data_IF_115765892675
#
_entry.id   IF_115765892675
#
_cell.length_a   1.000
_cell.length_b   1.000
_cell.length_c   1.000
_cell.angle_alpha   90.00
_cell.angle_beta   90.00
_cell.angle_gamma   90.00
#
_symmetry.space_group_name_H-M   'P 1'
#
loop_
_entity.id
_entity.type
_entity.pdbx_description
1 polymer ?
#
# COMPACT_ATOMS: atom_id res chain seq x y z
N UNK A 1 6.36 -68.87 -8.86
CA UNK A 1 4.54 -68.00 -8.64
C UNK A 1 5.56 -66.93 -7.59
N UNK A 2 6.02 -65.91 -8.40
CA UNK A 2 6.20 -64.59 -7.72
C UNK A 2 4.87 -63.82 -7.33
N UNK A 3 4.98 -63.13 -5.71
CA UNK A 3 4.07 -62.44 -5.59
C UNK A 3 3.94 -61.03 -6.22
N UNK A 4 3.14 -59.86 -6.82
CA UNK A 4 3.61 -58.88 -7.02
C UNK A 4 4.35 -58.01 -5.56
N UNK A 5 5.02 -57.30 -5.61
CA UNK A 5 5.82 -56.42 -4.71
C UNK A 5 4.82 -54.90 -5.12
N UNK A 6 4.42 -54.55 -4.45
CA UNK A 6 3.51 -53.55 -3.86
C UNK A 6 4.39 -52.31 -4.02
N UNK A 7 4.06 -51.48 -4.77
CA UNK A 7 4.72 -49.88 -4.61
C UNK A 7 4.72 -49.32 -3.39
N UNK A 8 5.97 -49.21 -2.27
CA UNK A 8 5.68 -48.48 -0.93
C UNK A 8 6.80 -47.12 -1.73
N UNK A 9 5.79 -46.54 -2.02
CA UNK A 9 6.40 -44.74 -2.52
C UNK A 9 5.82 -44.42 -1.17
N UNK A 10 6.58 -43.31 -0.63
CA UNK A 10 5.97 -42.41 0.58
C UNK A 10 4.56 -41.90 0.50
N UNK A 11 3.49 -41.80 0.98
CA UNK A 11 2.47 -41.36 1.21
C UNK A 11 2.53 -39.78 0.33
N UNK A 12 1.57 -39.98 -0.66
CA UNK A 12 1.97 -38.31 -1.20
C UNK A 12 1.34 -37.07 0.04
N UNK A 13 1.78 -36.08 -0.08
CA UNK A 13 1.51 -35.33 1.06
C UNK A 13 -0.08 -34.80 0.73
N UNK A 14 -1.15 -34.49 1.79
CA UNK A 14 -1.86 -33.83 1.49
C UNK A 14 -2.52 -32.61 0.73
N UNK A 15 -3.69 -32.35 0.72
CA UNK A 15 -4.07 -31.22 -0.13
C UNK A 15 -3.57 -29.81 0.39
N UNK A 16 -3.83 -30.27 1.86
CA UNK A 16 -3.25 -28.97 2.54
C UNK A 16 -1.95 -28.48 2.76
N UNK A 17 -1.56 -29.60 2.55
CA UNK A 17 0.31 -29.43 2.96
C UNK A 17 0.88 -28.87 1.46
N UNK A 18 0.14 -29.42 0.37
CA UNK A 18 1.06 -29.20 -0.57
C UNK A 18 0.78 -27.58 -0.70
N UNK A 19 -0.39 -27.32 -0.54
CA UNK A 19 -0.87 -25.76 -0.63
C UNK A 19 -0.18 -24.65 0.11
N UNK A 20 0.20 -25.29 1.74
CA UNK A 20 0.93 -24.34 2.15
C UNK A 20 2.41 -24.26 1.99
N UNK A 21 2.83 -25.44 1.64
CA UNK A 21 4.32 -25.56 1.05
C UNK A 21 4.26 -24.65 -0.44
N UNK A 22 3.31 -25.12 -1.60
CA UNK A 22 3.04 -23.73 -2.57
C UNK A 22 2.89 -21.86 -1.85
N UNK A 23 2.26 -22.26 -0.68
CA UNK A 23 2.02 -20.75 -0.17
C UNK A 23 3.45 -20.27 0.31
N UNK A 24 3.78 -21.46 0.80
CA UNK A 24 5.60 -20.31 1.50
C UNK A 24 6.86 -20.48 0.73
N UNK A 25 6.75 -21.85 -0.62
CA UNK A 25 7.44 -20.93 -1.77
C UNK A 25 6.98 -20.28 -2.26
N UNK A 26 6.03 -19.29 -2.38
CA UNK A 26 5.42 -18.51 -3.35
C UNK A 26 5.75 -17.71 -2.61
N UNK A 27 5.66 -17.32 -1.19
CA UNK A 27 5.51 -16.31 -0.17
C UNK A 27 7.33 -16.23 0.08
N UNK A 28 7.97 -17.25 0.02
CA UNK A 28 9.53 -17.01 0.05
C UNK A 28 9.97 -15.90 -1.41
N UNK A 29 9.56 -16.55 -2.52
CA UNK A 29 9.98 -15.94 -3.65
C UNK A 29 9.82 -14.70 -4.05
N UNK A 30 8.29 -14.61 -3.26
CA UNK A 30 7.80 -13.19 -3.17
C UNK A 30 8.53 -11.86 -2.48
N UNK A 31 9.03 -12.33 -1.31
CA UNK A 31 9.61 -11.66 -0.33
C UNK A 31 11.82 -11.83 -0.82
N UNK A 32 12.21 -12.65 -1.49
CA UNK A 32 13.78 -13.10 -2.18
C UNK A 32 13.44 -12.52 -3.30
N UNK A 33 12.25 -11.38 -4.22
CA UNK A 33 12.43 -10.50 -5.08
C UNK A 33 13.41 -9.48 -4.44
N UNK A 34 14.91 -9.86 -4.88
CA UNK A 34 15.72 -8.69 -3.95
C UNK A 34 15.38 -7.65 -4.35
N UNK A 35 14.35 -6.60 -4.34
CA UNK A 35 14.52 -5.57 -4.19
C UNK A 35 14.97 -4.32 -3.75
N UNK A 36 15.48 -3.69 -4.57
CA UNK A 36 17.03 -2.54 -3.37
C UNK A 36 15.86 -1.92 -2.76
N UNK A 37 16.76 -1.35 -1.66
CA UNK A 37 16.27 -0.35 -0.55
C UNK A 37 15.61 0.66 -1.64
N UNK A 38 16.00 1.39 -2.77
CA UNK A 38 15.07 2.18 -3.45
C UNK A 38 13.75 1.44 -3.69
N UNK A 39 13.42 0.61 -3.93
CA UNK A 39 11.99 -0.09 -4.71
C UNK A 39 11.14 -0.32 -3.92
N UNK A 40 11.64 -0.88 -2.37
CA UNK A 40 10.64 -0.39 -1.54
C UNK A 40 10.53 0.63 -1.07
N UNK A 41 11.07 1.31 -0.80
CA UNK A 41 10.99 2.53 -0.52
C UNK A 41 9.89 4.09 -0.94
N UNK A 42 10.38 3.78 -2.66
CA UNK A 42 9.62 4.19 -3.57
C UNK A 42 7.81 3.64 -3.79
N UNK A 43 8.29 2.29 -3.77
CA UNK A 43 6.66 1.40 -3.24
C UNK A 43 6.05 2.37 -2.00
N UNK A 44 6.58 2.63 -1.02
CA UNK A 44 5.75 2.53 0.28
C UNK A 44 5.40 4.17 -0.10
N UNK A 45 6.36 4.71 -0.32
CA UNK A 45 5.87 6.60 -0.72
C UNK A 45 4.30 6.60 -1.95
N UNK A 46 4.82 5.63 -2.68
CA UNK A 46 3.69 6.00 -3.63
C UNK A 46 2.09 5.26 -3.11
N UNK A 47 2.57 4.22 -1.97
CA UNK A 47 1.33 3.94 -0.99
C UNK A 47 0.79 4.87 -0.43
N UNK A 48 1.87 5.97 0.27
CA UNK A 48 0.94 6.99 1.30
C UNK A 48 0.58 7.66 0.63
N UNK A 49 0.89 8.12 -0.51
CA UNK A 49 0.64 9.13 -1.82
C UNK A 49 -1.07 8.84 -2.44
N UNK A 50 -0.69 8.29 -2.09
CA UNK A 50 -2.27 7.60 -2.65
C UNK A 50 -3.42 7.12 -1.53
N UNK A 51 -2.74 7.07 -0.16
CA UNK A 51 -3.50 6.75 1.15
C UNK A 51 -4.08 8.41 1.44
N UNK A 52 -3.67 8.81 1.37
CA UNK A 52 -4.04 10.68 1.10
C UNK A 52 -5.04 11.10 0.26
N UNK A 53 -5.38 10.36 -0.82
CA UNK A 53 -6.30 10.93 -1.96
C UNK A 53 -7.79 10.32 -1.75
N UNK A 54 -8.65 11.13 -1.51
CA UNK A 54 -10.26 10.82 -1.28
C UNK A 54 -10.34 9.76 -2.07
N UNK A 55 -10.37 8.83 -2.89
CA UNK A 55 -10.80 8.00 -4.13
C UNK A 55 -10.87 6.52 -3.18
N UNK A 56 -11.79 6.83 -2.41
CA UNK A 56 -12.44 5.20 -1.67
C UNK A 56 -12.12 4.04 -2.81
N UNK A 57 -11.44 3.02 -2.63
CA UNK A 57 -11.56 1.35 -3.16
C UNK A 57 -10.37 1.76 -4.68
N UNK A 58 -10.70 2.34 -5.61
CA UNK A 58 -9.51 2.98 -6.44
C UNK A 58 -8.37 3.34 -5.78
N UNK A 59 -8.13 4.02 -5.01
CA UNK A 59 -6.84 4.17 -4.40
C UNK A 59 -5.66 2.93 -4.35
N UNK A 60 -5.87 1.83 -4.29
CA UNK A 60 -5.25 0.58 -4.00
C UNK A 60 -4.80 0.32 -5.29
N UNK A 61 -5.77 0.34 -6.04
CA UNK A 61 -5.60 0.08 -7.14
C UNK A 61 -4.60 0.84 -8.24
N UNK A 62 -4.46 1.78 -7.82
CA UNK A 62 -3.56 3.21 -8.35
C UNK A 62 -2.43 3.02 -7.76
N UNK A 63 -2.41 2.95 -6.29
CA UNK A 63 -1.10 2.69 -5.95
C UNK A 63 -0.13 1.40 -6.53
N UNK A 64 -1.06 0.21 -6.97
CA UNK A 64 -0.29 -0.53 -7.66
C UNK A 64 -0.11 -0.60 -9.26
N UNK A 65 -0.89 0.05 -9.89
CA UNK A 65 -0.55 0.49 -11.12
C UNK A 65 0.66 1.59 -11.59
N UNK A 66 0.23 2.30 -10.35
CA UNK A 66 1.45 3.75 -10.78
C UNK A 66 2.97 2.45 -9.96
N UNK A 67 2.91 1.89 -8.80
CA UNK A 67 3.88 0.96 -8.54
C UNK A 67 4.52 -0.03 -9.88
N UNK A 68 3.81 -0.33 -10.03
CA UNK A 68 3.87 -1.22 -12.13
C UNK A 68 4.74 -0.54 -12.64
N UNK A 69 4.34 0.61 -13.19
CA UNK A 69 4.68 1.61 -14.13
C UNK A 69 6.38 2.31 -13.38
N UNK A 70 6.38 2.79 -12.55
CA UNK A 70 7.75 2.94 -12.01
C UNK A 70 8.91 1.79 -11.57
N UNK A 71 8.07 0.51 -12.33
CA UNK A 71 9.22 -0.93 -11.76
C UNK A 71 9.69 -0.80 -10.08
N UNK A 72 8.50 -0.29 -9.54
CA UNK A 72 8.56 -0.38 -7.99
C UNK A 72 8.27 -1.52 -7.03
N UNK A 73 8.57 -2.03 -6.02
CA UNK A 73 7.83 -2.59 -5.38
C UNK A 73 6.65 -2.76 -5.24
N UNK A 74 5.35 -3.55 -5.25
CA UNK A 74 4.07 -3.33 -5.69
C UNK A 74 3.67 -3.82 -4.49
N UNK A 75 4.04 -4.71 -3.65
CA UNK A 75 3.54 -5.06 -2.26
C UNK A 75 3.84 -4.14 -1.11
N UNK A 76 5.09 -3.25 -1.12
CA UNK A 76 5.45 -2.02 -0.10
C UNK A 76 4.07 -1.14 -0.58
N UNK A 77 3.44 -0.93 -2.05
CA UNK A 77 2.77 -0.07 -2.20
C UNK A 77 1.48 -0.25 -1.62
N UNK A 78 1.13 -1.28 -1.84
CA UNK A 78 -0.27 -2.13 -1.19
C UNK A 78 -0.25 -1.83 -0.04
N UNK A 79 0.72 -2.60 1.12
CA UNK A 79 0.99 -2.35 2.30
C UNK A 79 0.66 -1.23 2.90
N UNK A 80 1.67 -0.43 2.17
CA UNK A 80 1.71 1.25 2.88
C UNK A 80 0.42 1.94 2.61
N UNK A 81 -0.57 1.73 1.81
CA UNK A 81 -1.69 2.32 1.24
C UNK A 81 -2.89 1.68 2.16
N UNK A 82 -2.92 0.36 1.98
CA UNK A 82 -3.53 -0.51 3.55
C UNK A 82 -3.37 -0.17 5.24
N UNK A 83 -2.03 0.39 5.60
CA UNK A 83 -1.60 0.93 6.92
C UNK A 83 -2.12 2.37 6.87
N UNK A 84 -2.02 3.31 5.64
CA UNK A 84 -2.68 4.40 5.83
C UNK A 84 -4.29 4.04 6.44
N UNK A 85 -5.30 3.11 5.90
CA UNK A 85 -6.34 2.85 6.03
C UNK A 85 -6.84 2.28 7.49
N UNK A 86 -5.82 1.51 8.07
CA UNK A 86 -6.39 0.96 9.05
C UNK A 86 -6.56 2.34 10.05
N UNK A 87 -5.57 3.08 9.91
CA UNK A 87 -5.95 4.33 10.94
C UNK A 87 -7.21 4.95 10.41
N UNK A 88 -8.55 4.29 10.37
CA UNK A 88 -9.90 4.62 9.83
C UNK A 88 -10.57 5.37 10.90
N UNK A 89 -10.39 5.34 12.26
CA UNK A 89 -10.69 6.04 13.04
C UNK A 89 -10.01 7.55 12.90
N UNK A 90 -9.05 7.96 12.39
CA UNK A 90 -8.28 9.58 11.93
C UNK A 90 -8.84 9.94 10.62
N UNK A 91 -9.31 8.92 9.95
CA UNK A 91 -9.98 9.26 8.64
C UNK A 91 -10.79 10.45 8.62
N UNK A 92 -12.02 10.43 9.40
CA UNK A 92 -13.19 11.77 9.25
C UNK A 92 -12.03 13.08 9.50
N UNK A 93 -11.09 13.10 10.40
CA UNK A 93 -10.22 14.03 10.71
C UNK A 93 -9.05 14.49 9.39
N UNK A 94 -8.54 13.33 9.29
CA UNK A 94 -7.90 13.78 7.64
C UNK A 94 -8.33 14.23 7.01
N UNK A 95 -9.10 13.63 6.04
CA UNK A 95 -10.32 14.09 5.15
C UNK A 95 -10.92 15.90 5.32
N UNK A 96 -11.21 15.96 6.86
CA UNK A 96 -11.53 17.79 7.21
C UNK A 96 -10.54 18.32 6.96
N UNK A 97 -8.93 18.04 7.52
CA UNK A 97 -8.30 18.82 7.23
C UNK A 97 -7.80 18.72 5.70
N UNK A 98 -7.85 17.90 4.98
CA UNK A 98 -7.42 17.64 3.28
C UNK A 98 -8.62 19.07 2.80
N UNK A 99 -9.70 18.58 3.13
CA UNK A 99 -10.90 19.68 3.00
C UNK A 99 -10.56 21.23 3.40
N UNK A 100 -10.20 21.23 4.75
CA UNK A 100 -9.74 23.15 4.63
C UNK A 100 -8.38 23.29 4.08
N UNK A 101 -7.02 22.27 4.27
CA UNK A 101 -6.33 22.97 3.35
C UNK A 101 -6.76 23.33 1.70
N UNK A 102 -7.01 22.28 1.17
CA UNK A 102 -7.86 22.81 -0.04
C UNK A 102 -8.90 23.97 -0.18
N UNK A 103 -9.38 24.13 0.38
CA UNK A 103 -10.46 25.31 0.49
C UNK A 103 -9.79 26.50 0.88
N UNK A 104 -8.60 26.78 1.59
CA UNK A 104 -7.51 27.72 2.11
C UNK A 104 -6.66 27.90 0.79
N UNK A 105 -6.36 26.55 -0.09
CA UNK A 105 -5.77 26.87 -1.37
C UNK A 105 -6.49 27.54 -2.19
N UNK A 106 -7.63 27.02 -2.32
CA UNK A 106 -8.67 27.82 -3.82
C UNK A 106 -9.28 29.12 -3.37
N UNK A 107 -8.83 30.09 -2.25
CA UNK A 107 -9.62 30.83 -1.37
C UNK A 107 -11.41 30.83 -1.43
N UNK A 108 -11.67 29.74 -0.60
CA UNK A 108 -12.92 29.47 -0.82
C UNK A 108 -13.39 29.24 0.86
N UNK A 109 -14.50 29.91 1.06
CA UNK A 109 -14.74 29.60 2.63
C UNK A 109 -14.77 28.12 2.91
N UNK A 110 -14.33 27.79 3.88
CA UNK A 110 -15.01 26.56 4.30
C UNK A 110 -15.99 26.18 5.51
N UNK A 111 -16.69 25.70 5.19
CA UNK A 111 -18.20 25.41 5.88
C UNK A 111 -17.51 24.69 7.43
N UNK A 112 -18.07 25.19 8.17
CA UNK A 112 -17.50 24.59 9.97
C UNK A 112 -18.94 23.19 10.09
N UNK A 113 -19.44 22.78 8.88
CA UNK A 113 -19.73 21.36 9.16
C UNK A 113 -19.87 20.65 7.82
N UNK A 114 -18.80 19.60 7.19
CA UNK A 114 -19.11 18.51 6.11
C UNK A 114 -19.96 17.83 6.33
N UNK A 115 -20.66 17.80 5.81
CA UNK A 115 -21.59 15.94 5.89
C UNK A 115 -20.84 15.22 4.84
N UNK A 116 -19.99 14.47 4.85
CA UNK A 116 -19.54 13.58 3.64
C UNK A 116 -20.44 12.61 3.76
N UNK A 117 -20.64 12.65 2.51
CA UNK A 117 -21.55 11.70 1.18
C UNK A 117 -20.71 10.38 1.44
N UNK A 118 -21.25 9.25 1.82
CA UNK A 118 -20.57 7.93 1.98
C UNK A 118 -20.70 7.53 0.46
N UNK A 119 -22.05 7.95 -0.26
CA UNK A 119 -22.73 6.30 -1.19
C UNK A 119 -21.82 7.07 -2.74
N UNK A 120 -21.80 6.25 -3.19
CA UNK A 120 -20.47 6.08 -4.49
C UNK A 120 -21.64 7.19 -5.82
N UNK A 121 -23.01 7.30 -5.48
CA UNK A 121 -23.45 7.82 -6.35
C UNK A 121 -23.70 9.32 -6.27
N UNK A 122 -22.83 9.97 -4.82
CA UNK A 122 -23.04 11.20 -4.26
C UNK A 122 -22.16 11.83 -5.00
N UNK A 123 -20.87 10.62 -5.23
CA UNK A 123 -19.38 11.11 -5.98
C UNK A 123 -19.94 11.87 -7.34
N UNK A 124 -20.85 11.04 -8.04
CA UNK A 124 -21.16 11.07 -9.83
C UNK A 124 -22.25 12.71 -10.11
N UNK A 125 -22.18 13.21 -8.73
CA UNK A 125 -23.24 14.55 -9.06
C UNK A 125 -22.09 15.92 -9.16
N UNK A 126 -21.82 16.45 -10.37
CA UNK A 126 -21.24 17.70 -10.42
C UNK A 126 -21.28 18.82 -9.62
N UNK A 127 -22.17 18.89 -8.59
CA UNK A 127 -22.08 20.01 -7.05
C UNK A 127 -21.61 19.39 -5.90
N UNK A 128 -21.23 18.05 -5.76
CA UNK A 128 -20.52 17.82 -4.87
C UNK A 128 -19.42 17.44 -5.26
N UNK A 129 -19.03 17.01 -6.51
CA UNK A 129 -17.64 17.09 -6.94
C UNK A 129 -16.82 18.30 -6.75
N UNK A 130 -17.44 19.30 -7.42
CA UNK A 130 -17.07 20.40 -7.43
C UNK A 130 -16.61 21.19 -5.87
N UNK A 131 -17.46 21.12 -5.13
CA UNK A 131 -17.64 21.66 -3.85
C UNK A 131 -17.08 20.85 -2.63
N UNK A 132 -17.31 19.81 -2.97
CA UNK A 132 -16.05 18.97 -1.74
C UNK A 132 -15.06 18.20 -1.93
N UNK A 133 -15.65 16.96 -3.36
CA UNK A 133 -13.92 16.65 -3.65
C UNK A 133 -12.94 17.06 -4.24
N UNK A 134 -13.21 18.25 -5.14
CA UNK A 134 -12.05 19.07 -5.95
C UNK A 134 -11.21 19.55 -4.80
N UNK A 135 -11.71 20.48 -3.70
CA UNK A 135 -10.74 20.79 -2.33
C UNK A 135 -10.24 20.19 -1.80
N UNK A 136 -11.17 18.73 -1.43
CA UNK A 136 -10.50 17.49 -0.69
C UNK A 136 -8.93 16.90 -1.47
N UNK A 137 -9.48 17.27 -3.08
CA UNK A 137 -7.97 16.89 -3.54
C UNK A 137 -6.99 17.71 -3.64
N UNK A 138 -7.78 18.80 -4.02
CA UNK A 138 -6.33 19.88 -3.80
C UNK A 138 -5.55 20.06 -2.25
N UNK A 139 -6.27 19.58 -1.53
CA UNK A 139 -5.45 19.82 -0.24
C UNK A 139 -4.68 18.57 0.35
N UNK A 140 -5.45 16.89 -0.29
CA UNK A 140 -4.41 16.05 -0.46
C UNK A 140 -3.52 15.98 -0.45
N UNK A 141 -3.46 16.53 -1.78
CA UNK A 141 -1.88 16.66 -2.71
C UNK A 141 -1.04 17.17 -2.03
N UNK A 142 -1.11 18.29 -1.18
CA UNK A 142 -0.33 19.19 -0.39
C UNK A 142 0.15 18.09 1.08
N UNK A 143 -0.83 17.58 1.46
CA UNK A 143 -0.25 16.64 2.29
C UNK A 143 0.05 15.41 1.89
N UNK A 144 -0.07 14.50 1.13
CA UNK A 144 0.43 13.52 0.68
C UNK A 144 1.88 13.55 -0.05
N UNK A 145 2.39 14.84 -1.38
CA UNK A 145 3.35 14.76 -1.07
C UNK A 145 4.96 15.37 -0.06
N UNK A 146 4.72 15.65 1.56
CA UNK A 146 5.58 15.73 2.24
C UNK A 146 5.49 14.01 2.81
N UNK A 147 4.41 13.80 3.34
CA UNK A 147 4.47 12.39 3.73
C UNK A 147 4.84 11.68 2.95
N UNK A 148 4.20 11.40 1.60
CA UNK A 148 5.27 10.26 1.03
C UNK A 148 7.20 10.70 0.80
N UNK A 149 7.26 11.72 0.85
CA UNK A 149 8.54 12.43 0.22
C UNK A 149 9.48 11.58 1.88
N UNK A 150 8.66 11.90 3.09
CA UNK A 150 8.97 11.31 4.61
C UNK A 150 9.28 9.97 4.37
N UNK A 151 7.96 9.49 3.89
CA UNK A 151 8.11 7.92 3.43
C UNK A 151 9.27 7.25 3.13
N UNK A 152 9.39 7.76 1.72
CA UNK A 152 10.74 7.64 1.11
C UNK A 152 11.90 7.71 1.68
N UNK A 153 12.11 8.74 2.02
CA UNK A 153 13.59 8.72 3.05
C UNK A 153 13.56 7.82 4.32
N UNK A 154 12.53 7.56 5.60
CA UNK A 154 12.77 6.82 6.06
C UNK A 154 12.83 5.14 6.22
N UNK A 155 11.90 4.85 4.93
CA UNK A 155 11.86 3.73 4.74
C UNK A 155 13.35 2.95 4.38
N UNK A 156 13.80 4.00 3.01
CA UNK A 156 15.13 4.02 2.31
C UNK A 156 16.14 3.65 3.60
N UNK A 157 16.52 4.68 4.46
CA UNK A 157 16.87 4.16 5.24
C UNK A 157 16.89 3.11 6.47
N UNK A 158 15.65 2.64 7.10
CA UNK A 158 15.83 1.72 7.49
C UNK A 158 15.61 0.45 6.90
N UNK A 159 15.05 0.40 5.30
CA UNK A 159 16.09 -0.83 4.67
C UNK A 159 17.62 -1.00 4.64
N UNK A 160 18.26 0.51 4.60
CA UNK A 160 19.55 -0.18 4.35
C UNK A 160 20.19 -0.75 5.47
N UNK A 161 19.66 0.37 6.65
CA UNK A 161 20.55 0.03 7.82
C UNK A 161 20.25 -2.08 8.40
N UNK A 162 18.94 -2.53 7.76
CA UNK A 162 18.56 -3.81 8.19
C UNK A 162 19.54 -4.51 7.49
N UNK A 163 19.80 -4.35 5.94
CA UNK A 163 20.53 -5.30 5.28
C UNK A 163 22.14 -5.13 5.49
N UNK A 164 22.87 -3.42 6.11
CA UNK A 164 24.06 -3.98 6.73
C UNK A 164 24.14 -4.77 8.08
N UNK A 165 23.08 -4.44 8.57
CA UNK A 165 23.43 -5.78 9.85
C UNK A 165 22.93 -6.58 9.43
N UNK A 166 22.57 -7.72 8.38
CA UNK A 166 22.45 -8.68 8.10
C UNK A 166 23.91 -8.97 6.72
N UNK A 167 24.72 -8.62 6.33
CA UNK A 167 25.37 -8.89 5.82
C UNK A 167 27.07 -8.55 6.24
N UNK A 168 28.07 -9.09 6.13
CA UNK A 168 28.67 -10.80 6.13
C UNK A 168 29.08 -11.33 7.11
N UNK A 169 28.16 -11.85 8.09
CA UNK A 169 28.64 -12.95 9.06
C UNK A 169 28.05 -14.48 9.81
N UNK A 170 27.77 -15.01 8.41
CA UNK A 170 27.78 -16.67 8.91
C UNK A 170 28.15 -17.18 7.68
N UNK A 171 29.60 -17.22 7.39
CA UNK A 171 30.22 -17.88 6.27
C UNK A 171 31.74 -18.91 7.09
N UNK A 172 31.33 -19.10 8.38
CA UNK A 172 32.78 -19.89 9.08
C UNK A 172 31.59 -20.89 10.41
N UNK A 173 32.09 -22.01 9.37
CA UNK A 173 31.16 -23.47 10.03
C UNK A 173 31.04 -24.43 9.15
#
# INVERSE_FOLDING_TARGET
MEAPRSPTGPPLPSPLVRLKAWLAAHHMTLMTIADTPHSIALGSAIGIFFGFTPLYSLKTLLSIAIAWICRCNKIAAAVAVTLHDVLIFAMPAVYFAEYKVGCWILGRPAPHRIKFAFHLSDYLHWHVFSRVIWPAMVGSLFLAIPSAIATYLIMRMLVSRARSEEGPGTGTG
#
